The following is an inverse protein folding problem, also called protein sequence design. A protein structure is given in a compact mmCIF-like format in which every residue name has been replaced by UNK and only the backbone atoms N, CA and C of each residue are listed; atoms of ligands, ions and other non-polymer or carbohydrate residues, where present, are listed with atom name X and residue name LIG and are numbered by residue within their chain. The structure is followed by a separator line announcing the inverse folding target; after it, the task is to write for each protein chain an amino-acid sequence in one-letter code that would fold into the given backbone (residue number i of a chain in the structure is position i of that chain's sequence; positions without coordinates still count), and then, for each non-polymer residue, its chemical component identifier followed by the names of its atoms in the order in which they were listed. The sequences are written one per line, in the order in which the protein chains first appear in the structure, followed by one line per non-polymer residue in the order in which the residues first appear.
data_IF_810438739559
#
_entry.id   IF_810438739559
#
_cell.length_a   1.000
_cell.length_b   1.000
_cell.length_c   1.000
_cell.angle_alpha   90.00
_cell.angle_beta   90.00
_cell.angle_gamma   90.00
#
_symmetry.space_group_name_H-M   'P 1'
#
loop_
_entity.id
_entity.type
_entity.pdbx_description
1 polymer ?
#
# COMPACT_ATOMS: atom_id res chain seq x y z
N UNK A 1 21.04 8.67 18.67
CA UNK A 1 19.84 8.29 17.77
C UNK A 1 19.77 8.54 16.45
N UNK A 2 19.03 7.72 15.72
CA UNK A 2 19.32 7.60 14.35
C UNK A 2 17.71 7.68 13.36
N UNK A 3 17.65 8.59 12.57
CA UNK A 3 16.44 7.81 11.86
C UNK A 3 16.31 7.71 10.93
N UNK A 4 16.09 6.22 10.48
CA UNK A 4 15.85 5.13 9.26
C UNK A 4 15.01 4.90 8.48
N UNK A 5 14.99 5.45 7.27
CA UNK A 5 13.87 5.81 6.05
C UNK A 5 14.15 4.09 5.58
N UNK A 6 13.43 3.19 5.94
CA UNK A 6 13.40 1.80 5.61
C UNK A 6 12.10 1.84 4.26
N UNK A 7 12.27 0.56 3.28
CA UNK A 7 11.65 0.60 1.86
C UNK A 7 11.52 -0.81 1.52
N UNK A 8 10.46 -0.98 1.04
CA UNK A 8 10.47 -2.46 0.53
C UNK A 8 10.78 -2.60 -0.88
N UNK A 9 11.07 -3.57 -1.53
CA UNK A 9 11.80 -3.85 -2.63
C UNK A 9 10.21 -4.34 -3.43
N UNK A 10 9.91 -3.85 -3.80
CA UNK A 10 8.70 -4.47 -4.61
C UNK A 10 7.21 -5.47 -3.86
N UNK A 11 6.99 -4.71 -3.12
CA UNK A 11 5.99 -5.27 -2.43
C UNK A 11 4.98 -5.68 -2.80
N UNK A 12 4.00 -5.38 -3.62
CA UNK A 12 3.04 -5.99 -4.46
C UNK A 12 3.57 -7.09 -5.36
N UNK A 13 4.71 -6.50 -6.15
CA UNK A 13 5.45 -8.20 -6.88
C UNK A 13 5.88 -9.55 -5.88
N UNK A 14 5.92 -8.85 -4.70
CA UNK A 14 6.35 -10.28 -3.49
C UNK A 14 4.97 -11.02 -3.74
N UNK A 15 4.07 -10.60 -2.91
CA UNK A 15 2.43 -10.73 -2.86
C UNK A 15 1.97 -11.17 -4.02
N UNK A 16 2.13 -10.86 -5.20
CA UNK A 16 2.04 -11.05 -6.69
C UNK A 16 2.19 -12.90 -6.76
N UNK A 17 3.71 -13.09 -6.89
CA UNK A 17 4.12 -13.87 -6.56
C UNK A 17 3.92 -14.87 -5.70
N UNK A 18 3.01 -14.74 -4.94
CA UNK A 18 2.54 -15.57 -3.64
C UNK A 18 1.28 -16.55 -4.12
N UNK A 19 0.51 -17.73 -3.58
CA UNK A 19 -0.23 -18.31 -3.68
C UNK A 19 -1.08 -17.30 -4.20
N UNK A 20 -2.10 -17.46 -4.59
CA UNK A 20 -3.19 -16.10 -4.99
C UNK A 20 -4.45 -17.06 -5.59
N UNK A 21 -5.94 -16.48 -5.08
CA UNK A 21 -7.05 -17.24 -5.46
C UNK A 21 -7.18 -17.44 -7.28
N UNK A 22 -7.79 -18.22 -7.60
CA UNK A 22 -7.76 -19.05 -9.33
C UNK A 22 -9.22 -18.90 -9.43
N UNK A 23 -9.96 -20.22 -8.85
CA UNK A 23 -11.27 -20.49 -9.44
C UNK A 23 -12.00 -21.35 -8.47
N UNK A 24 -13.17 -21.69 -8.86
CA UNK A 24 -13.91 -22.69 -7.72
C UNK A 24 -14.10 -22.01 -6.05
N UNK A 25 -14.72 -20.88 -6.42
CA UNK A 25 -15.27 -20.39 -5.16
C UNK A 25 -16.36 -20.59 -4.80
N UNK A 26 -16.90 -20.97 -3.62
CA UNK A 26 -17.42 -21.82 -3.21
C UNK A 26 -18.12 -21.31 -1.59
N UNK A 27 -19.11 -20.81 -1.33
CA UNK A 27 -19.37 -20.66 0.50
C UNK A 27 -19.25 -21.96 1.29
N UNK A 28 -18.29 -22.15 2.34
CA UNK A 28 -18.34 -22.74 3.20
C UNK A 28 -19.58 -23.24 3.78
N UNK A 29 -20.23 -24.52 3.79
CA UNK A 29 -21.25 -25.10 5.03
C UNK A 29 -21.41 -24.34 6.09
N UNK A 30 -22.36 -24.44 6.58
CA UNK A 30 -22.26 -24.14 8.55
C UNK A 30 -21.19 -25.23 9.30
N UNK A 31 -21.64 -26.80 8.78
CA UNK A 31 -20.76 -27.86 9.44
C UNK A 31 -19.11 -27.18 9.31
N UNK A 32 -18.68 -26.67 8.40
CA UNK A 32 -17.59 -26.40 8.01
C UNK A 32 -16.92 -25.22 8.80
N UNK A 33 -18.26 -23.67 8.37
CA UNK A 33 -17.71 -23.01 9.57
C UNK A 33 -17.41 -22.98 10.87
N UNK A 34 -18.44 -24.42 11.49
CA UNK A 34 -18.02 -24.57 13.02
C UNK A 34 -16.65 -25.58 13.07
N UNK A 35 -16.05 -25.51 11.98
CA UNK A 35 -14.59 -26.48 12.30
C UNK A 35 -13.60 -25.48 12.12
N UNK A 36 -14.26 -24.25 11.92
CA UNK A 36 -12.53 -22.74 11.54
C UNK A 36 -12.62 -22.51 12.83
N UNK A 37 -11.63 -23.32 13.85
CA UNK A 37 -11.22 -22.86 15.36
C UNK A 37 -9.84 -22.22 14.97
N UNK A 38 -9.52 -20.83 15.39
CA UNK A 38 -7.97 -20.35 15.44
C UNK A 38 -6.92 -21.09 15.22
N UNK A 39 -6.67 -22.63 15.41
CA UNK A 39 -5.87 -23.76 15.24
C UNK A 39 -5.81 -24.10 14.27
N UNK A 40 -6.97 -24.38 13.80
CA UNK A 40 -7.65 -24.57 12.17
C UNK A 40 -6.64 -23.96 11.05
N UNK A 41 -7.27 -22.56 11.40
CA UNK A 41 -7.00 -21.64 10.67
C UNK A 41 -5.46 -21.23 10.57
N UNK A 42 -4.90 -21.30 11.52
CA UNK A 42 -2.91 -21.08 12.07
C UNK A 42 -2.44 -22.34 11.41
N UNK A 43 -3.28 -23.49 11.15
CA UNK A 43 -2.50 -24.43 10.32
C UNK A 43 -2.71 -24.70 8.84
N UNK A 44 -3.38 -23.74 8.41
CA UNK A 44 -3.66 -23.55 6.63
C UNK A 44 -1.90 -23.19 6.31
N UNK A 45 -1.61 -24.25 5.54
CA UNK A 45 0.15 -23.82 5.17
C UNK A 45 -0.57 -22.43 3.94
N UNK A 46 0.17 -21.79 3.73
CA UNK A 46 0.07 -20.12 2.45
C UNK A 46 0.30 -21.06 1.59
N UNK A 47 0.79 -22.05 1.47
CA UNK A 47 0.43 -22.79 -0.65
C UNK A 47 0.03 -23.98 -0.61
N UNK A 48 -1.21 -23.91 0.68
CA UNK A 48 -2.04 -25.03 0.17
C UNK A 48 -2.77 -24.94 -0.81
N UNK A 49 -3.45 -25.95 -1.84
CA UNK A 49 -4.57 -26.09 -3.20
C UNK A 49 -5.48 -25.27 -2.85
N UNK A 50 -6.28 -25.25 -1.44
CA UNK A 50 -7.04 -23.99 -0.85
C UNK A 50 -7.17 -23.51 -0.17
N UNK A 51 -7.90 -22.02 -0.31
CA UNK A 51 -7.41 -20.33 0.79
C UNK A 51 -8.67 -19.91 0.74
N UNK A 52 -8.83 -19.22 2.27
CA UNK A 52 -10.31 -18.72 2.71
C UNK A 52 -10.25 -17.46 2.22
N UNK A 53 -11.46 -16.55 2.52
CA UNK A 53 -11.38 -15.34 2.81
C UNK A 53 -12.76 -15.25 3.83
N UNK A 54 -12.49 -15.02 5.10
CA UNK A 54 -13.53 -14.80 5.73
C UNK A 54 -14.14 -13.88 6.25
N UNK A 55 -15.24 -13.46 6.70
CA UNK A 55 -16.23 -12.61 7.59
C UNK A 55 -16.15 -12.84 8.60
N UNK A 56 -15.33 -12.09 9.68
CA UNK A 56 -15.24 -12.48 10.83
C UNK A 56 -15.38 -11.48 11.71
N UNK A 57 -15.38 -11.47 13.29
CA UNK A 57 -15.63 -10.29 14.58
C UNK A 57 -13.77 -11.03 14.91
N UNK A 58 -13.30 -9.98 15.30
CA UNK A 58 -12.30 -10.12 16.12
C UNK A 58 -12.03 -8.76 17.18
N UNK A 59 -12.04 -9.24 18.33
CA UNK A 59 -11.66 -8.97 19.71
C UNK A 59 -10.14 -8.09 19.71
N UNK A 60 -9.88 -7.14 20.39
CA UNK A 60 -8.53 -6.30 20.04
C UNK A 60 -8.32 -6.11 21.96
N UNK A 61 -7.65 -7.05 22.68
CA UNK A 61 -7.28 -7.33 23.68
C UNK A 61 -6.62 -5.82 24.11
N UNK A 62 -6.97 -5.10 25.47
CA UNK A 62 -6.09 -4.06 25.86
C UNK A 62 -4.70 -3.95 26.21
N UNK A 63 -4.44 -5.55 26.06
CA UNK A 63 -3.08 -5.50 27.13
C UNK A 63 -1.95 -5.54 25.67
N UNK A 64 -2.63 -5.52 24.29
CA UNK A 64 -2.15 -5.47 23.18
C UNK A 64 -1.81 -3.87 22.74
N UNK A 65 -2.30 -2.85 23.23
CA UNK A 65 -2.48 -1.63 22.54
C UNK A 65 -1.10 -0.86 22.19
N UNK A 66 -0.31 -1.29 23.46
CA UNK A 66 0.98 -0.46 23.32
C UNK A 66 1.70 -0.80 22.51
N UNK A 67 2.09 -2.21 22.51
CA UNK A 67 2.69 -2.75 21.26
C UNK A 67 2.08 -2.61 20.08
N UNK A 68 1.07 -2.49 19.68
CA UNK A 68 0.30 -2.36 17.95
C UNK A 68 -0.40 -0.84 17.95
N UNK A 69 0.02 0.18 18.87
CA UNK A 69 0.00 1.24 18.41
C UNK A 69 0.36 2.09 17.17
N UNK A 70 1.65 1.87 16.55
CA UNK A 70 1.90 2.12 15.43
C UNK A 70 1.34 1.84 14.46
N UNK A 71 1.25 0.52 13.89
CA UNK A 71 0.86 -0.25 13.04
C UNK A 71 -0.89 -1.24 13.28
N UNK A 72 -1.54 -0.84 13.82
CA UNK A 72 -3.02 -1.63 13.72
C UNK A 72 -3.13 -2.51 12.99
N UNK A 73 -3.41 -3.87 13.19
CA UNK A 73 -4.07 -4.94 12.37
C UNK A 73 -5.68 -4.06 12.06
N UNK A 74 -6.01 -4.78 11.01
CA UNK A 74 -7.54 -4.29 10.47
C UNK A 74 -7.65 -3.45 10.44
N UNK A 75 -7.21 -2.56 9.67
CA UNK A 75 -7.89 -1.23 8.98
C UNK A 75 -8.91 -1.18 8.05
N UNK A 76 -9.88 0.04 8.79
CA UNK A 76 -11.54 -0.05 8.31
C UNK A 76 -11.74 1.54 7.67
N UNK A 77 -12.42 1.40 6.67
CA UNK A 77 -12.92 2.76 6.53
C UNK A 77 -14.00 3.52 7.29
N UNK A 78 -13.79 4.69 7.88
CA UNK A 78 -14.83 5.28 9.06
C UNK A 78 -14.82 6.54 8.83
N UNK A 79 -15.78 7.21 9.73
CA UNK A 79 -15.32 8.99 9.89
C UNK A 79 -14.85 8.87 11.12
N UNK A 80 -13.06 9.48 11.42
CA UNK A 80 -13.01 10.09 12.18
C UNK A 80 -13.34 10.90 13.04
N UNK A 81 -13.33 11.01 14.26
CA UNK A 81 -14.23 12.04 15.34
C UNK A 81 -13.32 13.63 14.57
N UNK A 82 -14.73 14.26 14.82
CA UNK A 82 -14.88 15.94 14.59
C UNK A 82 -14.68 16.03 12.82
N UNK A 83 -14.30 15.22 12.07
CA UNK A 83 -14.40 14.59 10.77
C UNK A 83 -15.92 14.56 9.90
N UNK A 84 -15.94 15.26 8.67
CA UNK A 84 -17.24 14.93 7.93
C UNK A 84 -16.86 13.56 6.61
N UNK A 85 -15.18 13.63 6.28
CA UNK A 85 -14.70 12.38 5.64
C UNK A 85 -14.51 11.61 6.30
N UNK A 86 -14.62 10.53 5.47
CA UNK A 86 -14.69 9.01 5.39
C UNK A 86 -12.65 8.84 5.34
N UNK A 87 -12.18 8.22 6.01
CA UNK A 87 -10.76 7.95 5.87
C UNK A 87 -10.75 6.43 6.26
N UNK A 88 -9.26 5.78 5.78
CA UNK A 88 -8.92 4.58 6.77
C UNK A 88 -8.57 4.51 7.65
N UNK A 89 -9.15 4.23 8.99
CA UNK A 89 -8.53 4.09 10.01
C UNK A 89 -7.67 3.23 10.64
N UNK A 90 -6.68 3.34 11.36
CA UNK A 90 -5.57 2.61 12.12
C UNK A 90 -6.67 2.48 13.90
N UNK A 91 -6.69 1.61 13.95
CA UNK A 91 -7.82 1.97 15.35
C UNK A 91 -7.24 0.19 16.03
N UNK A 92 -7.34 0.48 17.49
CA UNK A 92 -7.03 -0.89 18.07
C UNK A 92 -8.24 -1.37 18.78
N UNK A 93 -9.49 -0.86 17.86
CA UNK A 93 -11.24 -0.94 18.16
C UNK A 93 -11.05 -2.70 17.78
N UNK A 94 -12.24 -3.45 18.59
CA UNK A 94 -12.65 -4.44 17.96
C UNK A 94 -13.43 -4.26 16.35
N UNK A 95 -13.13 -5.31 15.99
CA UNK A 95 -13.36 -5.50 14.22
C UNK A 95 -14.96 -6.34 14.37
N UNK A 96 -15.94 -6.12 13.57
CA UNK A 96 -17.09 -6.48 13.51
C UNK A 96 -17.58 -6.97 11.54
N UNK A 97 -17.90 -7.54 12.30
CA UNK A 97 -17.90 -8.30 10.39
C UNK A 97 -16.74 -7.92 9.35
N UNK A 98 -15.61 -8.03 9.65
CA UNK A 98 -14.60 -7.70 9.29
C UNK A 98 -14.21 -8.49 7.85
N UNK A 99 -13.97 -8.52 6.70
CA UNK A 99 -13.23 -9.03 5.50
C UNK A 99 -12.02 -9.51 5.66
N UNK A 100 -11.58 -10.58 5.53
CA UNK A 100 -10.14 -10.76 5.77
C UNK A 100 -9.80 -12.04 5.14
N UNK A 101 -8.53 -11.93 4.45
CA UNK A 101 -7.71 -13.25 3.72
C UNK A 101 -7.06 -14.06 5.19
N UNK A 102 -7.24 -15.41 4.81
CA UNK A 102 -6.80 -16.49 5.79
C UNK A 102 -5.44 -15.81 6.60
N UNK A 103 -4.57 -15.76 5.26
CA UNK A 103 -3.10 -15.59 5.78
C UNK A 103 -2.97 -14.23 6.77
N UNK A 104 -4.04 -13.25 6.75
CA UNK A 104 -3.59 -12.13 7.44
C UNK A 104 -4.47 -12.23 8.93
N UNK A 105 -5.21 -13.07 9.04
CA UNK A 105 -6.31 -13.81 9.90
C UNK A 105 -4.95 -14.29 10.72
N UNK A 106 -4.33 -15.00 10.03
CA UNK A 106 -3.08 -16.03 10.95
C UNK A 106 -2.46 -14.80 11.57
N UNK A 107 -2.28 -13.90 11.51
CA UNK A 107 -1.24 -13.28 11.72
C UNK A 107 -1.56 -12.30 12.08
N UNK A 108 -2.74 -11.88 12.56
CA UNK A 108 -3.53 -11.14 13.46
C UNK A 108 -3.64 -12.25 14.61
N UNK A 109 -4.22 -13.52 14.32
CA UNK A 109 -3.78 -14.72 15.92
C UNK A 109 -2.75 -14.44 16.42
N UNK A 110 -2.34 -14.97 15.58
CA UNK A 110 -0.24 -14.78 16.10
C UNK A 110 -0.05 -14.14 16.96
N UNK A 111 -0.51 -12.46 16.41
CA UNK A 111 -0.21 -11.12 17.33
C UNK A 111 -1.51 -10.93 18.61
N UNK A 112 -2.22 -11.98 18.89
CA UNK A 112 -2.70 -12.25 20.28
C UNK A 112 -4.21 -11.79 19.80
N UNK A 113 -4.68 -11.34 18.69
CA UNK A 113 -6.11 -10.69 18.28
C UNK A 113 -7.06 -12.16 18.53
N UNK A 114 -7.84 -11.72 18.91
CA UNK A 114 -9.16 -12.95 19.68
C UNK A 114 -10.13 -13.08 18.46
N UNK A 115 -10.37 -14.18 17.65
CA UNK A 115 -11.53 -14.49 16.91
C UNK A 115 -12.74 -14.84 17.69
N UNK A 116 -13.70 -13.83 17.25
CA UNK A 116 -14.93 -14.62 18.36
C UNK A 116 -16.10 -15.29 17.60
N UNK A 117 -15.99 -14.70 16.49
CA UNK A 117 -17.22 -15.48 15.39
C UNK A 117 -16.23 -15.02 13.91
N UNK A 118 -16.74 -16.46 13.47
CA UNK A 118 -16.58 -16.53 12.05
C UNK A 118 -18.64 -16.73 11.27
N UNK A 119 -18.64 -15.25 10.58
CA UNK A 119 -19.61 -15.01 10.25
C UNK A 119 -20.12 -16.07 9.02
N UNK A 120 -19.19 -16.17 7.89
CA UNK A 120 -19.47 -17.05 6.34
C UNK A 120 -17.91 -16.96 5.74
N UNK A 121 -17.39 -17.80 5.50
CA UNK A 121 -16.30 -17.96 4.30
C UNK A 121 -16.72 -18.55 2.99
N UNK A 122 -15.59 -17.79 2.56
CA UNK A 122 -15.38 -18.51 0.48
C UNK A 122 -14.31 -19.42 0.76
N UNK A 123 -14.37 -20.43 -0.01
CA UNK A 123 -12.77 -21.42 -0.27
C UNK A 123 -12.67 -21.27 -1.87
N UNK A 124 -11.17 -21.37 -1.87
CA UNK A 124 -11.27 -21.20 -3.68
C UNK A 124 -9.53 -22.15 -3.75
N UNK A 125 -9.81 -22.31 -5.43
CA UNK A 125 -8.36 -22.85 -5.38
C UNK A 125 -7.43 -22.02 -5.31
N UNK A 126 -6.09 -21.72 -5.32
CA UNK A 126 -5.35 -21.10 -5.09
C UNK A 126 -4.12 -21.44 -5.82
N UNK A 127 -2.97 -20.93 -6.20
CA UNK A 127 -1.67 -21.55 -6.74
C UNK A 127 -0.28 -20.18 -7.04
N UNK A 128 0.45 -20.14 -7.16
CA UNK A 128 1.48 -18.89 -7.16
C UNK A 128 1.52 -18.68 -9.10
N UNK A 129 0.07 -18.99 -9.52
CA UNK A 129 -0.11 -18.82 -11.18
C UNK A 129 0.54 -17.52 -11.62
N UNK A 130 0.61 -16.52 -10.78
CA UNK A 130 0.92 -15.19 -11.38
C UNK A 130 2.75 -15.14 -11.02
N UNK A 131 3.57 -15.96 -10.34
CA UNK A 131 4.98 -16.05 -10.43
C UNK A 131 5.61 -15.94 -11.20
N UNK A 132 5.32 -16.67 -12.51
CA UNK A 132 6.34 -16.82 -13.36
C UNK A 132 6.24 -15.45 -13.99
N UNK A 133 5.18 -14.64 -14.18
CA UNK A 133 5.13 -13.35 -14.94
C UNK A 133 5.92 -12.58 -14.42
N UNK A 134 6.31 -12.71 -12.71
CA UNK A 134 6.84 -11.84 -12.18
C UNK A 134 7.99 -11.71 -11.89
N UNK A 135 8.88 -12.90 -11.86
CA UNK A 135 9.95 -13.72 -12.22
C UNK A 135 10.69 -13.21 -13.44
N UNK A 136 9.85 -13.17 -14.87
CA UNK A 136 10.33 -12.34 -15.77
C UNK A 136 10.26 -11.13 -15.35
N UNK A 137 9.86 -10.70 -15.29
CA UNK A 137 9.60 -8.68 -15.28
C UNK A 137 11.05 -8.46 -14.37
N UNK A 138 11.02 -9.28 -13.01
CA UNK A 138 12.28 -9.03 -12.39
C UNK A 138 13.68 -9.25 -13.52
N UNK A 139 13.71 -10.50 -14.07
CA UNK A 139 14.76 -10.81 -14.46
C UNK A 139 15.12 -9.71 -16.25
N UNK A 140 13.83 -9.57 -16.40
CA UNK A 140 14.26 -8.32 -17.44
C UNK A 140 14.18 -6.88 -17.11
N UNK A 141 13.76 -6.55 -15.95
CA UNK A 141 14.42 -5.74 -14.98
C UNK A 141 15.99 -5.05 -15.19
N UNK A 142 16.38 -6.49 -14.50
CA UNK A 142 17.53 -6.39 -13.40
C UNK A 142 18.50 -6.48 -14.93
N UNK A 143 18.20 -7.29 -15.97
CA UNK A 143 18.88 -7.02 -17.20
C UNK A 143 18.81 -5.56 -18.24
N UNK A 144 17.85 -5.10 -17.80
CA UNK A 144 17.39 -4.05 -18.88
C UNK A 144 18.84 -2.74 -18.24
N UNK A 145 19.30 -1.88 -19.80
CA UNK A 145 20.74 -0.94 -19.73
C UNK A 145 19.96 0.21 -19.11
N UNK A 146 18.54 0.53 -19.78
CA UNK A 146 18.57 2.12 -19.53
C UNK A 146 17.01 2.32 -18.75
N UNK A 147 17.22 3.82 -18.10
CA UNK A 147 16.14 3.88 -17.65
C UNK A 147 14.44 3.70 -17.73
N UNK A 148 14.45 3.60 -18.81
CA UNK A 148 13.05 3.58 -19.69
C UNK A 148 12.34 1.93 -19.47
N UNK A 149 13.39 1.38 -20.42
CA UNK A 149 13.05 -0.31 -19.76
C UNK A 149 12.87 -0.62 -18.61
N UNK A 150 13.54 -0.39 -17.33
CA UNK A 150 13.79 -0.41 -16.30
C UNK A 150 12.45 -0.03 -15.60
N UNK A 151 12.04 1.21 -16.21
CA UNK A 151 10.38 1.61 -15.49
C UNK A 151 9.61 1.13 -16.22
N UNK A 152 9.99 0.23 -17.60
CA UNK A 152 8.85 -0.31 -17.68
C UNK A 152 7.97 -1.37 -16.99
N UNK A 153 9.27 -2.80 -16.75
CA UNK A 153 9.21 -3.51 -16.16
C UNK A 153 8.81 -3.17 -15.18
N UNK A 154 9.24 -2.51 -14.32
CA UNK A 154 8.44 -1.71 -12.96
C UNK A 154 7.13 -1.69 -13.01
N UNK A 155 6.65 -0.60 -13.81
CA UNK A 155 5.24 -0.31 -14.37
C UNK A 155 4.08 -1.79 -15.06
N UNK A 156 5.01 -2.87 -15.93
CA UNK A 156 4.27 -4.51 -15.78
C UNK A 156 3.59 -4.63 -14.89
N UNK A 157 4.22 -4.92 -13.68
CA UNK A 157 3.62 -5.33 -12.03
C UNK A 157 3.23 -4.43 -11.70
N UNK A 158 2.90 -3.64 -11.63
CA UNK A 158 2.06 -2.54 -11.01
C UNK A 158 0.57 -2.13 -11.63
N UNK A 159 1.07 -2.06 -13.00
CA UNK A 159 -0.56 -2.01 -13.89
C UNK A 159 -0.91 -3.55 -13.94
N UNK A 160 -0.42 -4.48 -13.39
CA UNK A 160 -0.70 -5.42 -13.49
C UNK A 160 -1.71 -5.78 -12.55
N UNK A 161 -1.38 -5.51 -11.27
CA UNK A 161 -1.70 -5.45 -9.74
C UNK A 161 -3.11 -4.54 -10.20
N UNK A 162 -3.09 -2.93 -10.76
CA UNK A 162 -3.55 -1.91 -10.68
C UNK A 162 -4.88 -2.48 -11.53
N UNK A 163 -4.85 -3.16 -12.42
CA UNK A 163 -6.56 -3.70 -13.14
C UNK A 163 -6.90 -4.49 -12.53
N UNK A 164 -6.38 -5.10 -11.64
CA UNK A 164 -7.08 -5.89 -10.93
C UNK A 164 -8.27 -5.74 -10.00
N UNK A 165 -7.90 -4.49 -9.45
CA UNK A 165 -8.52 -3.27 -8.93
C UNK A 165 -9.52 -2.21 -9.46
N UNK A 166 -9.42 -2.03 -10.95
CA UNK A 166 -10.19 -1.34 -11.69
C UNK A 166 -11.64 -1.40 -11.45
N UNK A 167 -12.01 0.14 -10.65
CA UNK A 167 -13.67 -0.02 -10.31
C UNK A 167 -14.29 0.03 -11.95
N UNK A 168 -14.64 -0.35 -12.19
CA UNK A 168 -16.08 -0.19 -13.51
C UNK A 168 -16.52 0.46 -13.58
N UNK A 169 -17.14 0.73 -12.36
CA UNK A 169 -18.38 1.69 -11.96
C UNK A 169 -17.95 2.96 -12.37
N UNK A 170 -17.28 3.63 -11.99
CA UNK A 170 -16.40 5.01 -12.09
C UNK A 170 -16.15 5.47 -13.82
N UNK A 171 -15.91 4.62 -14.73
CA UNK A 171 -15.75 4.48 -16.19
C UNK A 171 -17.21 5.54 -16.99
N UNK A 172 -16.72 6.45 -17.37
CA UNK A 172 -17.46 7.41 -18.04
C UNK A 172 -17.51 6.98 -19.45
N UNK A 173 -18.95 7.00 -20.07
CA UNK A 173 -19.23 7.24 -21.43
C UNK A 173 -19.42 8.75 -22.00
N UNK A 174 -18.23 8.81 -22.89
CA UNK A 174 -18.44 10.54 -23.71
C UNK A 174 -18.35 10.04 -24.56
N UNK A 175 -19.29 11.18 -25.35
CA UNK A 175 -19.40 11.18 -27.29
C UNK A 175 -19.11 12.21 -27.47
N UNK A 176 -17.86 12.84 -28.05
CA UNK A 176 -17.49 13.60 -28.70
C UNK A 176 -18.44 13.86 -30.20
N UNK A 177 -19.22 15.16 -30.08
CA UNK A 177 -19.81 15.66 -31.31
C UNK A 177 -19.78 16.87 -31.84
N UNK A 178 -19.41 16.75 -33.39
CA UNK A 178 -19.25 18.31 -34.10
C UNK A 178 -20.39 18.60 -34.90
N UNK A 179 -21.83 18.32 -34.93
CA UNK A 179 -22.96 18.42 -35.47
C UNK A 179 -23.70 18.00 -34.25
N UNK A 180 -25.00 19.22 -34.08
CA UNK A 180 -26.55 18.99 -33.98
C UNK A 180 -27.32 18.26 -34.14
N UNK A 181 -27.30 18.38 -35.44
CA UNK A 181 -28.70 17.22 -36.08
C UNK A 181 -28.22 16.07 -36.32
N UNK A 182 -28.73 14.60 -36.26
CA UNK A 182 -28.86 13.61 -37.41
C UNK A 182 -28.43 12.71 -36.61
N UNK A 183 -28.55 11.67 -37.37
CA UNK A 183 -28.08 10.36 -36.45
C UNK A 183 -26.80 10.18 -35.62
N UNK A 184 -26.66 10.11 -34.36
CA UNK A 184 -25.76 10.51 -33.23
C UNK A 184 -25.37 11.74 -33.51
N UNK A 185 -25.96 12.88 -33.27
CA UNK A 185 -25.76 14.32 -33.87
C UNK A 185 -25.62 14.69 -31.63
N UNK A 186 -25.42 15.94 -31.11
CA UNK A 186 -26.13 16.11 -30.02
C UNK A 186 -27.32 16.13 -29.55
N UNK A 187 -28.35 16.10 -30.22
CA UNK A 187 -29.84 16.62 -30.04
C UNK A 187 -30.24 15.00 -29.70
N UNK A 188 -29.49 14.02 -30.42
CA UNK A 188 -29.95 12.55 -30.34
C UNK A 188 -29.36 12.25 -28.93
N UNK A 189 -28.02 12.51 -28.39
CA UNK A 189 -27.40 11.66 -27.39
C UNK A 189 -27.97 12.56 -26.15
N UNK A 190 -28.31 14.26 -26.38
CA UNK A 190 -29.15 14.70 -24.96
C UNK A 190 -30.37 14.30 -24.76
N UNK A 191 -31.38 13.68 -25.69
CA UNK A 191 -32.36 13.08 -25.71
C UNK A 191 -32.56 11.80 -25.15
N UNK A 192 -31.16 11.26 -24.79
CA UNK A 192 -31.48 9.76 -24.24
C UNK A 192 -31.68 10.14 -22.54
N UNK A 193 -32.49 9.07 -22.26
CA UNK A 193 -32.72 8.77 -20.80
C UNK A 193 -31.57 9.16 -19.69
N UNK A 194 -30.78 8.17 -20.25
CA UNK A 194 -29.23 8.30 -19.70
C UNK A 194 -28.32 9.49 -20.02
N UNK A 195 -28.92 10.76 -20.41
CA UNK A 195 -27.94 11.98 -20.64
C UNK A 195 -27.23 12.12 -18.90
N UNK A 196 -26.31 12.48 -18.86
CA UNK A 196 -25.90 13.05 -17.59
C UNK A 196 -25.32 14.86 -18.16
N UNK A 197 -24.54 14.96 -18.56
CA UNK A 197 -24.26 16.20 -18.57
C UNK A 197 -23.18 16.78 -19.88
N UNK A 198 -23.19 17.77 -20.57
CA UNK A 198 -22.38 18.48 -21.66
C UNK A 198 -21.38 19.37 -21.74
N UNK A 199 -20.38 19.47 -22.30
CA UNK A 199 -19.11 20.06 -22.19
C UNK A 199 -19.06 20.44 -23.46
N UNK A 200 -19.04 22.30 -23.89
CA UNK A 200 -18.81 22.41 -25.10
C UNK A 200 -17.17 22.99 -25.27
N UNK A 201 -16.24 22.45 -25.88
CA UNK A 201 -15.01 22.97 -25.77
C UNK A 201 -15.02 23.91 -26.39
N UNK A 202 -15.68 23.93 -28.03
CA UNK A 202 -16.02 25.40 -29.10
C UNK A 202 -17.07 25.01 -30.00
N UNK A 203 -17.42 25.74 -30.79
CA UNK A 203 -18.43 25.91 -31.53
C UNK A 203 -18.46 24.77 -32.29
N UNK A 204 -17.75 24.03 -33.01
CA UNK A 204 -17.45 23.04 -33.28
C UNK A 204 -17.57 21.46 -32.91
N UNK A 205 -17.43 21.80 -31.57
CA UNK A 205 -16.88 20.21 -30.56
C UNK A 205 -17.92 20.74 -29.33
N UNK A 206 -18.35 19.42 -28.85
CA UNK A 206 -19.40 18.91 -27.94
C UNK A 206 -18.44 17.08 -26.93
N UNK A 207 -18.66 17.44 -25.68
CA UNK A 207 -18.44 16.25 -24.87
C UNK A 207 -20.13 16.38 -24.65
N UNK A 208 -20.70 14.82 -24.47
CA UNK A 208 -21.94 14.90 -23.44
C UNK A 208 -21.34 13.18 -23.16
N UNK A 209 -21.78 13.48 -21.61
CA UNK A 209 -21.21 12.42 -20.85
C UNK A 209 -22.91 12.03 -20.95
N UNK A 210 -22.58 10.46 -20.62
CA UNK A 210 -23.90 9.75 -20.72
C UNK A 210 -23.36 9.08 -19.48
N UNK A 211 -24.36 8.71 -18.71
CA UNK A 211 -24.82 7.47 -17.39
C UNK A 211 -24.69 5.94 -17.89
N UNK A 212 -24.11 5.26 -17.15
CA UNK A 212 -24.27 3.83 -17.56
C UNK A 212 -25.66 3.19 -16.45
N UNK A 213 -25.76 2.65 -17.91
CA UNK A 213 -27.08 1.50 -17.85
C UNK A 213 -26.55 -0.06 -17.80
N UNK A 214 -25.34 -0.61 -17.86
CA UNK A 214 -25.39 -1.47 -17.81
C UNK A 214 -24.17 -1.80 -17.35
N UNK A 215 -23.50 -2.40 -16.33
CA UNK A 215 -22.40 -2.10 -15.96
C UNK A 215 -21.63 -3.98 -15.95
N UNK A 216 -20.74 -4.31 -16.56
CA UNK A 216 -20.27 -5.66 -16.86
C UNK A 216 -18.90 -5.95 -15.57
N UNK A 217 -19.05 -6.79 -14.15
CA UNK A 217 -17.98 -6.98 -13.52
C UNK A 217 -16.89 -8.24 -14.09
N UNK A 218 -16.21 -7.41 -14.90
CA UNK A 218 -15.67 -8.34 -15.91
C UNK A 218 -13.70 -7.77 -15.01
N UNK A 219 -13.80 -7.30 -13.65
CA UNK A 219 -12.44 -7.60 -12.99
C UNK A 219 -12.52 -8.29 -11.64
N UNK A 220 -11.03 -8.94 -11.81
CA UNK A 220 -10.89 -10.23 -10.28
C UNK A 220 -10.62 -9.23 -9.64
N UNK A 221 -11.01 -8.70 -8.83
CA UNK A 221 -11.25 -7.96 -7.72
C UNK A 221 -10.79 -8.66 -7.00
N UNK A 222 -11.57 -10.16 -6.51
CA UNK A 222 -10.25 -11.07 -5.80
C UNK A 222 -9.21 -11.06 -5.41
N UNK A 223 -8.15 -10.67 -6.84
CA UNK A 223 -7.05 -11.36 -6.76
C UNK A 223 -6.09 -9.86 -6.36
N UNK A 224 -6.57 -8.77 -6.30
CA UNK A 224 -6.24 -7.36 -5.86
C UNK A 224 -6.49 -7.39 -4.26
N UNK A 225 -7.93 -7.46 -3.81
CA UNK A 225 -8.14 -8.00 -2.72
C UNK A 225 -7.12 -8.61 -1.87
N UNK A 226 -6.64 -9.85 -2.47
CA UNK A 226 -5.58 -11.30 -1.80
C UNK A 226 -4.30 -10.00 -1.91
N UNK A 227 -3.73 -9.85 -2.93
CA UNK A 227 -2.70 -8.65 -3.03
C UNK A 227 -2.61 -7.88 -2.07
N UNK A 228 -3.33 -7.00 -2.08
CA UNK A 228 -3.30 -6.15 -0.66
C UNK A 228 -3.11 -6.73 0.64
N UNK A 229 -4.23 -7.97 1.02
CA UNK A 229 -4.13 -8.62 2.55
C UNK A 229 -2.73 -9.26 2.72
N UNK A 230 -2.23 -9.90 1.89
CA UNK A 230 -0.75 -10.01 1.49
C UNK A 230 -0.05 -9.56 1.72
N UNK A 231 -0.02 -8.74 1.11
CA UNK A 231 1.32 -7.50 1.22
C UNK A 231 1.05 -6.61 2.34
N UNK A 232 0.12 -6.78 3.24
CA UNK A 232 0.16 -6.20 4.99
C UNK A 232 0.97 -7.23 5.13
N UNK A 233 0.57 -8.76 5.36
CA UNK A 233 1.35 -9.68 6.58
C UNK A 233 3.24 -9.52 5.74
N UNK A 234 3.41 -8.72 5.33
CA UNK A 234 4.95 -8.63 4.78
C UNK A 234 5.39 -7.37 5.75
N UNK A 235 4.83 -6.44 5.68
CA UNK A 235 5.26 -4.71 6.53
C UNK A 235 4.88 -5.59 7.93
N UNK A 236 3.91 -6.16 8.72
CA UNK A 236 3.61 -6.70 10.00
C UNK A 236 4.45 -7.32 10.60
N UNK A 237 5.14 -8.67 9.38
CA UNK A 237 6.47 -9.34 9.85
C UNK A 237 7.62 -8.33 10.05
N UNK A 238 7.94 -7.37 9.58
CA UNK A 238 8.74 -6.81 9.45
C UNK A 238 9.00 -5.92 10.63
N UNK A 239 7.51 -5.12 10.87
CA UNK A 239 7.70 -4.08 11.89
C UNK A 239 7.59 -4.89 13.58
N UNK A 240 6.81 -5.81 13.63
CA UNK A 240 6.62 -6.63 14.52
C UNK A 240 7.15 -8.28 15.00
N UNK A 241 8.10 -8.83 13.85
CA UNK A 241 8.55 -10.09 14.29
C UNK A 241 9.96 -9.59 13.79
N UNK A 242 10.21 -8.54 13.55
CA UNK A 242 11.87 -8.43 12.98
C UNK A 242 12.04 -7.18 14.28
N UNK A 243 11.46 -5.77 14.05
CA UNK A 243 12.00 -4.71 14.26
C UNK A 243 11.87 -4.59 15.76
N UNK A 244 10.55 -4.91 16.22
CA UNK A 244 10.13 -4.89 17.50
C UNK A 244 11.02 -5.95 18.57
N UNK A 245 11.52 -6.94 18.22
CA UNK A 245 12.43 -7.67 18.63
C UNK A 245 14.21 -7.47 18.51
N UNK A 246 14.25 -6.41 17.85
CA UNK A 246 15.92 -6.01 17.89
C UNK A 246 15.84 -4.87 18.82
N UNK A 247 14.67 -4.69 19.41
CA UNK A 247 14.87 -2.64 20.09
C UNK A 247 13.82 -3.16 21.33
N UNK A 248 14.31 -2.48 22.61
CA UNK A 248 13.22 -2.16 23.26
C UNK A 248 11.88 -1.24 23.06
N UNK A 249 10.77 -1.06 23.37
CA UNK A 249 10.05 -0.09 22.83
C UNK A 249 10.09 1.23 23.33
N UNK A 250 11.15 1.92 24.03
CA UNK A 250 11.45 2.77 24.61
C UNK A 250 12.43 3.14 23.52
N UNK A 251 13.16 2.27 22.90
CA UNK A 251 14.15 2.92 22.14
C UNK A 251 14.32 2.33 20.31
N UNK A 252 13.13 1.78 20.23
CA UNK A 252 12.18 2.17 18.46
C UNK A 252 10.48 3.01 18.41
N UNK A 253 10.38 4.22 18.10
CA UNK A 253 9.49 4.27 17.39
C UNK A 253 9.29 4.59 15.77
N UNK A 254 7.86 4.34 15.56
CA UNK A 254 7.92 4.51 14.41
C UNK A 254 7.11 5.88 14.11
N UNK A 255 7.95 6.80 13.48
CA UNK A 255 7.57 8.03 13.58
C UNK A 255 7.13 8.00 12.10
N UNK A 256 6.77 7.41 10.90
CA UNK A 256 6.10 7.52 9.50
C UNK A 256 6.01 5.90 8.64
N UNK A 257 4.35 6.02 8.16
CA UNK A 257 4.66 4.65 7.38
C UNK A 257 4.05 5.39 6.19
N UNK A 258 4.31 4.60 4.55
CA UNK A 258 3.23 5.17 3.61
C UNK A 258 3.30 3.60 2.94
N UNK A 259 2.24 2.68 2.65
CA UNK A 259 2.44 1.39 2.20
C UNK A 259 3.42 0.27 2.41
N UNK A 260 4.48 0.76 1.42
CA UNK A 260 5.87 0.08 1.25
C UNK A 260 7.07 0.65 2.21
N UNK A 261 7.10 1.82 2.78
CA UNK A 261 7.59 2.50 3.32
C UNK A 261 7.29 2.47 4.98
N UNK A 262 8.46 2.39 5.66
CA UNK A 262 8.56 2.59 7.38
C UNK A 262 9.87 3.99 7.45
N UNK A 263 9.48 4.68 8.59
CA UNK A 263 10.47 5.82 9.31
C UNK A 263 10.70 5.10 10.47
N UNK A 264 12.06 4.83 10.96
CA UNK A 264 12.02 5.03 12.40
C UNK A 264 12.96 5.89 13.10
N UNK A 265 12.64 5.97 14.19
CA UNK A 265 13.61 6.79 15.23
C UNK A 265 14.44 5.66 16.31
N UNK A 266 15.24 5.62 16.21
CA UNK A 266 16.35 4.28 16.41
C UNK A 266 17.44 4.79 17.81
N UNK A 267 17.32 4.64 18.78
CA UNK A 267 17.84 5.28 19.93
C UNK A 267 19.15 3.83 20.22
N UNK A 268 20.21 4.34 19.52
CA UNK A 268 21.50 3.32 19.53
C UNK A 268 22.46 3.86 18.54
N UNK A 269 23.91 3.37 19.26
CA UNK A 269 24.98 3.89 19.24
C UNK A 269 25.50 3.53 17.35
N UNK A 270 25.25 3.26 16.38
CA UNK A 270 25.27 2.54 15.43
C UNK A 270 23.55 1.91 14.64
N UNK A 271 23.12 2.41 14.00
CA UNK A 271 21.73 2.47 13.54
C UNK A 271 22.46 0.86 12.36
N UNK A 272 23.79 0.85 11.39
CA UNK A 272 23.56 0.59 10.71
C UNK A 272 24.12 -0.81 10.91
N UNK A 273 24.73 -1.25 11.78
CA UNK A 273 24.97 -2.10 12.64
C UNK A 273 24.08 -3.82 12.59
N UNK A 274 22.93 -2.82 12.62
CA UNK A 274 21.54 -3.81 12.24
C UNK A 274 21.48 -4.19 10.74
N UNK A 275 22.06 -3.81 10.00
CA UNK A 275 21.93 -3.68 8.04
C UNK A 275 23.12 -5.12 8.17
N UNK A 276 24.16 -4.80 8.64
CA UNK A 276 25.07 -5.49 8.85
C UNK A 276 24.93 -7.28 9.13
N UNK A 277 24.19 -6.92 10.26
CA UNK A 277 24.18 -8.46 11.51
C UNK A 277 23.05 -9.05 10.50
N UNK A 278 22.00 -8.25 9.89
CA UNK A 278 21.06 -9.28 9.07
C UNK A 278 21.02 -9.04 7.71
N UNK A 279 21.86 -9.04 6.77
CA UNK A 279 22.03 -8.74 5.56
C UNK A 279 20.79 -9.63 4.89
N UNK A 280 20.54 -10.99 5.29
CA UNK A 280 19.89 -11.63 4.16
C UNK A 280 18.49 -10.96 4.46
N UNK A 281 18.09 -10.01 5.06
CA UNK A 281 16.74 -9.35 5.08
C UNK A 281 17.23 -7.97 4.47
N UNK A 282 17.81 -7.74 4.18
CA UNK A 282 18.58 -6.57 3.33
C UNK A 282 18.37 -6.38 1.78
N UNK A 283 17.83 -5.70 0.82
CA UNK A 283 19.00 -4.98 0.00
C UNK A 283 19.76 -4.05 0.32
N UNK A 284 21.15 -4.33 -0.17
CA UNK A 284 21.79 -3.20 0.39
C UNK A 284 22.85 -2.88 -1.08
N UNK A 285 22.24 -3.71 -2.03
CA UNK A 285 22.88 -3.02 -3.50
C UNK A 285 23.02 -1.49 -3.95
N UNK A 286 22.03 -0.66 -3.57
CA UNK A 286 21.93 0.96 -3.15
C UNK A 286 23.17 1.39 -2.64
N UNK A 287 23.83 0.73 -1.83
CA UNK A 287 24.86 1.38 -1.27
C UNK A 287 26.57 1.82 -2.23
N UNK A 288 26.82 2.88 -1.79
CA UNK A 288 27.79 2.79 -2.36
C UNK A 288 29.28 1.90 -2.18
N UNK A 289 29.99 1.73 -2.75
CA UNK A 289 30.88 0.58 -2.87
C UNK A 289 31.76 0.46 -1.76
N UNK A 290 32.21 2.10 -1.35
CA UNK A 290 33.29 1.84 -0.23
C UNK A 290 32.50 3.21 0.79
N UNK A 291 31.19 2.61 0.90
CA UNK A 291 30.71 3.52 2.11
C UNK A 291 30.89 3.19 3.39
N UNK A 292 31.59 4.20 4.34
CA UNK A 292 31.76 3.95 5.65
C UNK A 292 31.60 3.08 6.73
N UNK A 293 30.32 2.18 6.46
CA UNK A 293 30.00 0.90 7.28
C UNK A 293 30.11 0.06 6.38
N UNK A 294 31.19 -0.04 5.59
CA UNK A 294 31.65 -1.59 5.28
C UNK A 294 30.40 -1.91 4.79
N UNK A 295 29.29 -2.02 4.34
CA UNK A 295 28.36 -2.68 3.88
C UNK A 295 28.65 -3.37 2.66
N UNK A 296 28.10 -4.70 2.43
CA UNK A 296 28.80 -5.23 1.13
C UNK A 296 27.38 -4.61 0.35
N UNK A 297 27.51 -4.58 -0.83
CA UNK A 297 26.10 -4.74 -1.58
C UNK A 297 25.58 -5.63 -2.28
N UNK A 298 25.00 -6.63 -1.77
CA UNK A 298 23.96 -7.89 -2.12
C UNK A 298 22.43 -7.99 -2.41
N UNK A 299 21.93 -8.66 -2.70
CA UNK A 299 20.25 -8.73 -2.71
C UNK A 299 19.52 -7.92 -3.53
N UNK A 300 20.39 -7.21 -4.60
CA UNK A 300 20.18 -6.04 -5.26
C UNK A 300 18.36 -6.31 -6.68
N UNK A 301 17.52 -6.07 -5.86
CA UNK A 301 16.52 -6.24 -6.37
C UNK A 301 15.45 -7.35 -6.35
N UNK A 302 15.69 -8.39 -5.19
CA UNK A 302 15.02 -9.42 -4.59
C UNK A 302 14.15 -8.65 -3.66
N UNK A 303 12.71 -9.86 -4.25
CA UNK A 303 11.43 -9.06 -3.76
C UNK A 303 11.46 -9.66 -2.82
N UNK A 304 10.39 -8.32 -1.92
CA UNK A 304 10.10 -8.57 -0.31
C UNK A 304 11.45 -8.29 0.66
N UNK A 305 12.18 -7.62 0.08
CA UNK A 305 13.29 -7.55 1.47
C UNK A 305 13.49 -5.93 1.26
N UNK A 306 13.78 -5.67 2.79
CA UNK A 306 13.97 -4.27 3.10
C UNK A 306 15.19 -3.65 2.70
N UNK A 307 15.18 -2.20 2.13
CA UNK A 307 16.20 -1.14 1.85
C UNK A 307 16.37 -0.02 2.86
N UNK A 308 17.29 0.28 2.83
CA UNK A 308 17.71 1.74 3.33
C UNK A 308 17.28 2.52 1.75
N UNK A 309 16.40 3.50 2.16
CA UNK A 309 15.83 4.30 1.17
C UNK A 309 16.48 4.97 0.49
N UNK A 310 17.47 5.87 1.33
CA UNK A 310 18.98 6.66 1.43
C UNK A 310 20.18 6.01 1.23
N UNK A 311 20.33 4.80 1.38
CA UNK A 311 21.57 3.96 0.58
C UNK A 311 22.77 4.77 1.72
N UNK A 312 22.44 4.58 3.18
CA UNK A 312 23.26 5.00 4.03
C UNK A 312 23.62 6.79 3.89
N UNK A 313 22.77 7.45 3.91
CA UNK A 313 22.61 8.93 4.09
C UNK A 313 22.35 8.95 5.51
N UNK A 314 22.58 10.01 6.26
CA UNK A 314 22.11 10.15 7.89
C UNK A 314 21.06 11.23 7.28
N UNK A 315 19.91 10.71 8.38
CA UNK A 315 18.70 11.92 8.41
C UNK A 315 18.80 12.23 9.49
N UNK A 316 19.29 13.81 9.36
CA UNK A 316 19.32 14.83 10.61
C UNK A 316 17.51 15.63 11.04
N UNK A 317 16.87 15.68 10.76
CA UNK A 317 15.92 16.20 11.08
C UNK A 317 14.60 15.44 10.06
N UNK A 318 13.27 15.32 10.82
CA UNK A 318 11.95 14.66 10.08
C UNK A 318 11.13 15.72 10.63
N UNK A 319 9.69 15.98 9.78
CA UNK A 319 8.99 16.47 9.83
C UNK A 319 7.62 15.43 8.90
N UNK A 320 6.66 15.22 9.76
CA UNK A 320 5.67 14.63 9.13
C UNK A 320 4.25 15.33 9.62
N UNK A 321 3.45 15.83 8.95
CA UNK A 321 2.35 16.70 9.15
C UNK A 321 0.84 15.57 9.01
N UNK A 322 0.73 14.77 7.51
CA UNK A 322 -0.15 14.39 7.12
C UNK A 322 0.58 13.19 5.97
N UNK A 323 -0.68 11.95 6.20
CA UNK A 323 -0.31 11.08 4.54
C UNK A 323 0.43 11.93 3.46
N UNK A 324 1.56 11.12 2.65
CA UNK A 324 2.08 12.08 2.18
C UNK A 324 2.29 13.34 2.37
N UNK A 325 2.45 13.79 3.28
CA UNK A 325 2.45 15.38 3.38
C UNK A 325 4.11 15.56 4.73
N UNK A 326 4.95 15.31 4.27
CA UNK A 326 6.31 15.09 4.92
C UNK A 326 7.61 15.65 4.52
N UNK A 327 8.65 16.47 4.80
CA UNK A 327 9.94 16.89 4.75
C UNK A 327 11.28 16.29 5.70
N UNK A 328 12.35 15.98 5.75
CA UNK A 328 13.47 15.81 5.86
C UNK A 328 14.61 16.54 5.24
N UNK A 329 15.88 16.39 6.50
CA UNK A 329 17.23 16.60 5.91
C UNK A 329 18.49 15.64 6.38
N UNK A 330 19.05 15.50 5.12
CA UNK A 330 20.30 14.54 5.20
C UNK A 330 21.82 15.43 5.76
N UNK A 331 22.53 14.70 6.05
CA UNK A 331 23.93 15.47 6.69
C UNK A 331 24.60 15.40 5.62
N UNK A 332 24.40 15.08 4.73
CA UNK A 332 25.12 15.27 3.08
C UNK A 332 24.61 16.34 2.24
N UNK A 333 23.97 16.99 2.57
CA UNK A 333 22.61 17.50 1.39
C UNK A 333 22.23 19.19 1.71
N UNK A 334 22.56 20.21 1.53
CA UNK A 334 21.95 21.32 2.14
C UNK A 334 20.53 21.31 1.44
N UNK A 335 20.30 20.48 0.54
CA UNK A 335 18.81 20.45 -0.05
C UNK A 335 18.07 20.01 0.90
N UNK A 336 16.73 20.58 1.52
CA UNK A 336 15.66 20.04 1.60
C UNK A 336 15.24 18.95 0.85
N UNK A 337 14.74 17.39 1.11
CA UNK A 337 13.68 16.59 0.65
C UNK A 337 12.34 17.10 1.17
N UNK A 338 11.51 17.76 0.32
CA UNK A 338 10.00 17.50 0.66
C UNK A 338 8.93 16.57 -0.21
N UNK A 339 7.33 16.12 0.38
CA UNK A 339 6.84 15.27 -0.48
C UNK A 339 5.58 16.04 0.14
N UNK A 340 5.00 16.03 -1.07
CA UNK A 340 3.38 16.85 -1.15
C UNK A 340 2.24 16.39 -1.86
N UNK A 341 1.85 15.56 -2.01
CA UNK A 341 0.80 14.84 -2.81
C UNK A 341 0.06 16.03 -3.16
N UNK A 342 -0.13 16.27 -4.33
CA UNK A 342 -1.31 17.14 -5.49
C UNK A 342 -0.88 18.47 -5.30
N UNK A 343 0.36 18.61 -5.28
CA UNK A 343 1.08 19.96 -5.45
C UNK A 343 2.00 19.53 -6.44
N UNK A 344 2.17 20.70 -7.33
CA UNK A 344 3.44 20.52 -8.49
C UNK A 344 4.59 20.56 -7.90
N UNK A 345 5.71 19.83 -8.33
CA UNK A 345 6.99 19.18 -7.95
C UNK A 345 7.61 20.27 -8.00
N UNK A 346 7.65 21.49 -8.94
CA UNK A 346 8.17 23.14 -9.50
C UNK A 346 7.91 23.45 -8.11
N UNK A 347 6.84 23.78 -7.96
CA UNK A 347 6.19 24.54 -6.51
C UNK A 347 6.82 24.06 -5.43
N UNK A 348 6.38 22.71 -5.06
CA UNK A 348 7.19 21.80 -3.64
C UNK A 348 9.02 22.44 -3.83
N UNK A 349 9.49 22.37 -4.92
CA UNK A 349 10.89 22.96 -4.57
C UNK A 349 11.25 24.19 -4.69
N UNK A 350 10.18 25.11 -5.33
CA UNK A 350 10.68 26.75 -4.94
C UNK A 350 9.92 27.36 -4.04
N UNK A 351 8.63 27.08 -3.61
CA UNK A 351 8.33 27.74 -2.87
C UNK A 351 8.05 26.88 -1.62
N UNK A 352 8.50 26.17 -1.17
CA UNK A 352 8.68 25.20 0.10
C UNK A 352 10.12 25.26 1.22
N UNK A 353 10.36 25.04 1.90
CA UNK A 353 10.94 24.99 2.57
C UNK A 353 11.15 23.40 3.95
N UNK A 354 11.93 23.12 4.36
CA UNK A 354 11.35 22.29 5.59
C UNK A 354 11.25 23.37 7.08
N UNK A 355 11.80 24.55 6.39
CA UNK A 355 11.10 25.31 7.77
C UNK A 355 9.97 25.43 7.81
N UNK A 356 9.24 25.55 6.79
CA UNK A 356 7.51 25.59 6.34
C UNK A 356 6.37 24.38 7.23
N UNK A 357 7.58 23.04 6.88
CA UNK A 357 6.47 22.06 7.39
C UNK A 357 6.80 21.95 9.29
N UNK A 358 7.73 22.16 9.55
CA UNK A 358 8.24 22.60 11.21
C UNK A 358 7.49 23.41 12.08
N UNK A 359 6.89 24.88 11.04
CA UNK A 359 6.25 26.18 11.52
C UNK A 359 4.72 25.74 11.50
N UNK A 360 4.62 24.83 10.55
CA UNK A 360 3.12 24.45 10.21
C UNK A 360 2.96 23.43 11.67
N UNK A 361 3.69 22.18 11.71
CA UNK A 361 4.00 21.28 12.78
C UNK A 361 3.77 22.29 14.27
N UNK A 362 4.57 23.29 14.71
CA UNK A 362 4.94 23.78 15.95
C UNK A 362 3.99 24.79 15.88
N UNK A 363 3.32 25.44 15.73
CA UNK A 363 2.30 26.67 15.37
C UNK A 363 0.94 26.26 15.05
N UNK A 364 0.71 25.11 14.45
CA UNK A 364 -1.33 24.80 13.45
C UNK A 364 -1.21 25.86 13.04
N UNK A 365 -0.33 26.65 12.00
CA UNK A 365 -0.96 27.40 10.82
C UNK A 365 -0.64 26.96 10.19
N UNK A 366 -1.87 27.17 9.15
CA UNK A 366 -1.76 26.54 7.90
C UNK A 366 -0.80 27.56 6.86
N UNK A 367 -0.27 27.18 5.67
CA UNK A 367 0.49 27.74 4.90
C UNK A 367 -0.10 27.24 3.44
N UNK A 368 -0.60 28.71 3.19
CA UNK A 368 -1.24 28.64 1.82
C UNK A 368 -0.66 28.62 0.34
N UNK A 369 -0.33 27.56 -0.49
CA UNK A 369 0.31 28.09 -2.10
C UNK A 369 0.22 28.02 -2.93
N UNK A 370 -0.43 29.24 -3.56
CA UNK A 370 -0.78 29.18 -5.04
C UNK A 370 -0.50 28.31 -5.99
N UNK A 371 -1.09 27.84 -6.83
CA UNK A 371 -0.44 26.66 -7.86
C UNK A 371 -0.69 26.92 -9.53
N UNK A 372 -1.25 28.10 -9.36
CA UNK A 372 -0.99 28.99 -10.57
C UNK A 372 0.79 29.65 -11.36
#
# INVERSE_FOLDING_TARGET
THIMYMDMVNLYGWAQSQCLPLNNFKWLSEAKLKSLTPETILNISDNAAEGLILEVDLSYPQHLHDRHKSIPFCVEHGTPPGSKNKKLLATLHPKTRYVIHYRNLKQCLQAGLVLEKVHRAITFNQSCWLKPYIDLNARLRAQAANPFEKNLYKLLNNANFGKTMENVRNHRIIKLVTRWSGRYGANYYISQPNFHSREIFDDELLAIELSKTEILFNKPLYVGMAILEISKTRMYDFHYNFMQHQFSDDRLKLLYMDTDSLVYEMVCDDAYELIVANISRFDTSDYPENNIYNIPRCNGKVLGMMKDELGGRIITDWVALASKMYSYKTMDSDNDVMKLKGIRDYIVKNRLSFNDYLECLRSGITKSVAQS
#
